data_IF_308584664956
#
_entry.id   IF_308584664956
#
_cell.length_a   1.000
_cell.length_b   1.000
_cell.length_c   1.000
_cell.angle_alpha   90.00
_cell.angle_beta   90.00
_cell.angle_gamma   90.00
#
_symmetry.space_group_name_H-M   'P 1'
#
loop_
_entity.id
_entity.type
_entity.pdbx_description
1 polymer ?
#
# COMPACT_ATOMS: atom_id res chain seq x y z
N UNK A 1 6.26 -24.38 -7.26
CA UNK A 1 6.29 -23.38 -7.64
C UNK A 1 6.92 -22.03 -6.81
N UNK A 2 8.07 -21.93 -6.81
CA UNK A 2 8.91 -20.92 -5.95
C UNK A 2 7.91 -19.49 -5.82
N UNK A 3 7.38 -19.31 -5.05
CA UNK A 3 6.98 -17.38 -4.99
C UNK A 3 7.89 -16.89 -5.08
N UNK A 4 8.44 -16.16 -6.25
CA UNK A 4 9.14 -15.32 -5.81
C UNK A 4 8.96 -14.09 -5.11
N UNK A 5 10.07 -14.56 -3.93
CA UNK A 5 10.16 -13.40 -3.04
C UNK A 5 10.30 -11.98 -2.98
N UNK A 6 9.27 -11.31 -2.34
CA UNK A 6 8.87 -10.23 -2.93
C UNK A 6 10.07 -8.93 -2.92
N UNK A 7 11.12 -9.07 -2.07
CA UNK A 7 12.07 -8.59 -2.10
C UNK A 7 13.23 -8.59 -3.07
N UNK A 8 12.77 -9.76 -4.07
CA UNK A 8 13.86 -10.30 -5.56
C UNK A 8 12.90 -9.49 -6.53
N UNK A 9 11.72 -9.03 -6.70
CA UNK A 9 10.91 -8.87 -7.45
C UNK A 9 11.20 -7.12 -7.74
N UNK A 10 11.25 -6.76 -6.29
CA UNK A 10 11.51 -5.14 -6.23
C UNK A 10 13.18 -5.19 -6.37
N UNK A 11 14.05 -6.04 -6.41
CA UNK A 11 15.64 -5.80 -6.59
C UNK A 11 15.39 -5.91 -8.23
N UNK A 12 14.67 -6.83 -8.91
CA UNK A 12 14.35 -7.05 -10.11
C UNK A 12 14.41 -5.63 -10.97
N UNK A 13 13.47 -4.93 -10.73
CA UNK A 13 12.43 -3.85 -11.16
C UNK A 13 13.84 -2.68 -10.63
N UNK A 14 14.56 -2.49 -9.29
CA UNK A 14 15.54 -1.66 -8.88
C UNK A 14 16.48 -1.96 -8.69
N UNK A 15 17.73 -2.34 -9.81
CA UNK A 15 18.94 -3.14 -9.50
C UNK A 15 19.50 -2.55 -8.83
N UNK A 16 19.64 -1.06 -8.82
CA UNK A 16 20.51 -0.17 -8.09
C UNK A 16 20.11 0.80 -6.68
N UNK A 17 20.78 0.80 -6.16
CA UNK A 17 20.76 1.87 -4.84
C UNK A 17 20.25 3.00 -5.41
N UNK A 18 21.25 3.84 -6.72
CA UNK A 18 21.06 4.90 -7.44
C UNK A 18 19.74 5.05 -8.20
N UNK A 19 18.99 4.27 -8.81
CA UNK A 19 17.79 4.09 -9.19
C UNK A 19 16.88 3.90 -8.09
N UNK A 20 16.97 3.26 -7.12
CA UNK A 20 15.88 3.46 -5.58
C UNK A 20 15.87 5.09 -5.24
N UNK A 21 16.91 5.35 -5.05
CA UNK A 21 17.09 7.27 -4.26
C UNK A 21 16.35 7.67 -5.42
N UNK A 22 16.77 7.67 -6.92
CA UNK A 22 15.96 8.82 -7.97
C UNK A 22 14.65 8.67 -7.97
N UNK A 23 14.00 7.17 -7.76
CA UNK A 23 12.63 7.18 -7.71
C UNK A 23 11.96 7.58 -6.32
N UNK A 24 12.28 7.35 -5.00
CA UNK A 24 12.25 7.96 -4.21
C UNK A 24 12.05 9.55 -3.97
N UNK A 25 13.18 10.43 -4.53
CA UNK A 25 13.10 11.62 -4.62
C UNK A 25 12.04 12.64 -5.49
N UNK A 26 12.01 11.41 -7.03
CA UNK A 26 10.72 11.98 -7.56
C UNK A 26 9.71 11.87 -6.54
N UNK A 27 9.21 10.73 -6.43
CA UNK A 27 8.29 10.80 -5.23
C UNK A 27 7.31 12.08 -4.05
N UNK A 28 8.93 12.23 -3.28
CA UNK A 28 9.04 13.00 -2.44
C UNK A 28 8.77 14.38 -2.94
N UNK A 29 9.09 14.37 -3.99
CA UNK A 29 8.95 15.80 -5.04
C UNK A 29 7.69 16.13 -5.40
N UNK A 30 7.01 14.95 -5.15
CA UNK A 30 5.80 15.04 -6.53
C UNK A 30 4.61 15.41 -4.98
N UNK A 31 5.20 14.33 -3.49
CA UNK A 31 4.59 14.76 -2.99
C UNK A 31 4.46 16.43 -2.15
N UNK A 32 5.84 16.86 -2.32
CA UNK A 32 5.56 18.23 -2.05
C UNK A 32 5.04 19.47 -2.62
N UNK A 33 4.99 19.00 -4.54
CA UNK A 33 4.01 19.68 -4.98
C UNK A 33 2.47 19.64 -5.12
N UNK A 34 2.23 18.35 -5.22
CA UNK A 34 0.58 17.84 -4.41
C UNK A 34 0.61 17.39 -3.23
N UNK A 35 0.39 18.23 -2.11
CA UNK A 35 0.11 17.57 -0.51
C UNK A 35 -1.26 16.47 -0.69
N UNK A 36 -2.15 16.89 -1.64
CA UNK A 36 -3.22 16.00 -1.54
C UNK A 36 -2.80 14.31 -1.73
N UNK A 37 -1.78 14.49 -2.65
CA UNK A 37 -1.34 13.17 -3.20
C UNK A 37 -1.26 12.32 -2.38
N UNK A 38 -1.06 12.06 -0.96
CA UNK A 38 -0.45 11.02 0.02
C UNK A 38 -2.32 10.36 0.40
N UNK A 39 -2.85 11.57 0.65
CA UNK A 39 -4.70 11.54 0.95
C UNK A 39 -4.96 10.18 -0.10
N UNK A 40 -4.79 10.44 -1.35
CA UNK A 40 -5.54 10.25 -2.62
C UNK A 40 -4.94 8.42 -2.79
N UNK A 41 -3.45 8.12 -2.86
CA UNK A 41 -2.96 7.06 -2.41
C UNK A 41 -3.39 6.34 -1.72
N UNK A 42 -4.04 6.82 0.08
CA UNK A 42 -4.31 6.16 1.23
C UNK A 42 -5.88 6.14 0.63
N UNK A 43 -6.92 6.58 -0.19
CA UNK A 43 -8.17 6.30 -0.48
C UNK A 43 -8.21 5.25 -1.68
N UNK A 44 -7.67 5.42 -2.85
CA UNK A 44 -7.29 4.62 -3.96
C UNK A 44 -6.64 3.51 -3.76
N UNK A 45 -5.93 3.15 -2.87
CA UNK A 45 -5.02 2.13 -1.82
C UNK A 45 -6.17 1.43 -1.28
N UNK A 46 -6.99 1.57 -0.92
CA UNK A 46 -7.85 1.16 0.57
C UNK A 46 -6.50 0.86 1.58
N UNK A 47 -5.79 1.89 1.79
CA UNK A 47 -4.97 1.24 2.33
C UNK A 47 -5.44 1.43 4.06
N UNK A 48 -6.25 1.95 4.32
CA UNK A 48 -7.21 2.32 5.99
C UNK A 48 -8.08 1.46 5.60
N UNK A 49 -8.25 0.89 4.52
CA UNK A 49 -9.64 0.20 4.62
C UNK A 49 -9.58 -0.86 5.32
N UNK A 50 -10.91 -1.82 5.97
CA UNK A 50 -11.02 -2.91 6.94
C UNK A 50 -11.46 -3.53 5.79
N UNK A 51 -10.15 -4.50 5.27
CA UNK A 51 -11.13 -5.58 4.51
C UNK A 51 -12.49 -6.53 5.14
N UNK A 52 -13.55 -6.30 4.87
CA UNK A 52 -15.01 -6.79 4.70
C UNK A 52 -14.73 -8.24 4.94
N UNK A 53 -14.39 -8.38 6.55
CA UNK A 53 -15.01 -10.20 6.68
C UNK A 53 -16.22 -10.23 7.09
N UNK A 54 -17.13 -11.02 5.91
CA UNK A 54 -18.38 -11.76 6.19
C UNK A 54 -18.43 -11.92 7.45
N UNK A 55 -19.52 -11.31 8.58
CA UNK A 55 -19.41 -12.21 9.72
C UNK A 55 -20.56 -13.21 9.74
N UNK A 56 -20.80 -14.37 9.44
CA UNK A 56 -21.67 -15.45 8.99
C UNK A 56 -21.54 -16.34 10.64
N UNK A 57 -22.78 -15.90 11.62
CA UNK A 57 -23.12 -17.19 12.88
C UNK A 57 -22.29 -16.17 13.99
N UNK A 58 -21.61 -14.69 13.82
CA UNK A 58 -20.84 -14.06 15.02
C UNK A 58 -19.26 -14.58 14.87
N UNK A 59 -18.64 -15.70 13.66
CA UNK A 59 -17.77 -15.40 13.74
C UNK A 59 -17.16 -15.05 12.14
N UNK A 60 -16.19 -14.35 11.79
CA UNK A 60 -15.16 -14.18 10.67
C UNK A 60 -15.47 -15.19 9.54
N UNK A 61 -16.33 -15.29 8.74
CA UNK A 61 -16.15 -15.55 7.50
C UNK A 61 -15.43 -15.02 6.79
N UNK A 62 -14.32 -16.18 6.30
CA UNK A 62 -14.25 -15.46 4.81
C UNK A 62 -15.04 -15.11 4.07
N UNK A 63 -15.75 -14.05 3.81
CA UNK A 63 -16.30 -13.77 2.80
C UNK A 63 -15.98 -14.43 1.38
N UNK A 64 -16.24 -15.10 0.63
CA UNK A 64 -16.04 -15.81 -0.52
C UNK A 64 -15.65 -14.76 -1.49
N UNK A 65 -14.87 -14.01 -1.42
CA UNK A 65 -13.81 -13.15 -1.91
C UNK A 65 -13.22 -14.09 -3.18
N UNK A 66 -13.82 -14.21 -4.21
CA UNK A 66 -13.08 -14.51 -5.36
C UNK A 66 -11.43 -14.31 -5.16
N UNK A 67 -10.56 -15.51 -4.64
CA UNK A 67 -9.13 -15.40 -4.78
C UNK A 67 -8.51 -14.32 -5.53
N UNK A 68 -8.87 -14.15 -6.74
CA UNK A 68 -8.38 -12.88 -7.82
C UNK A 68 -8.42 -11.57 -7.31
N UNK A 69 -10.10 -11.60 -6.75
CA UNK A 69 -10.50 -10.28 -6.24
C UNK A 69 -9.64 -9.95 -4.87
N UNK A 70 -8.84 -10.62 -3.86
CA UNK A 70 -8.35 -10.51 -2.74
C UNK A 70 -7.05 -10.61 -3.35
N UNK A 71 -6.13 -11.14 -4.25
CA UNK A 71 -4.97 -10.77 -4.55
C UNK A 71 -4.96 -9.46 -5.30
N UNK A 72 -6.00 -8.92 -6.02
CA UNK A 72 -5.73 -7.63 -6.39
C UNK A 72 -6.19 -6.42 -5.60
N UNK A 73 -6.92 -6.64 -4.77
CA UNK A 73 -6.94 -5.36 -3.78
C UNK A 73 -5.72 -5.56 -2.51
N UNK A 74 -4.95 -6.65 -1.95
CA UNK A 74 -3.91 -6.53 -1.50
C UNK A 74 -2.36 -6.21 -2.34
N UNK A 75 -2.48 -6.78 -3.58
CA UNK A 75 -1.78 -6.21 -4.76
C UNK A 75 -1.45 -4.64 -4.24
N UNK A 76 -2.60 -3.91 -4.78
CA UNK A 76 -3.52 -2.50 -4.99
C UNK A 76 -3.05 -1.86 -3.51
N UNK A 77 -3.28 -2.51 -2.50
CA UNK A 77 -2.35 -2.06 -1.27
C UNK A 77 -1.15 -1.98 -0.31
N UNK A 78 -0.54 -2.97 -0.90
CA UNK A 78 0.69 -3.20 -1.33
C UNK A 78 1.66 -1.73 -2.22
N UNK A 79 1.60 -1.75 -3.24
CA UNK A 79 1.90 -0.79 -4.64
C UNK A 79 1.57 0.40 -3.18
N UNK A 80 0.54 0.58 -2.75
CA UNK A 80 0.11 2.18 -2.32
C UNK A 80 0.90 2.80 -1.27
N UNK A 81 1.22 1.77 -0.45
CA UNK A 81 2.00 1.17 1.34
C UNK A 81 3.55 2.00 0.59
N UNK A 82 4.01 1.26 -0.44
CA UNK A 82 5.49 1.20 -1.16
C UNK A 82 5.59 2.75 -1.84
N UNK A 83 4.52 3.39 -2.17
CA UNK A 83 5.10 4.54 -3.03
C UNK A 83 5.00 5.54 -1.64
N UNK A 84 4.01 5.43 -0.50
CA UNK A 84 3.56 6.25 0.72
C UNK A 84 5.13 6.58 1.33
N UNK A 85 5.81 5.37 1.16
CA UNK A 85 7.10 5.04 2.06
C UNK A 85 8.17 5.87 1.35
N UNK A 86 7.81 5.60 -0.08
CA UNK A 86 8.81 6.76 -1.21
C UNK A 86 8.77 8.18 -0.68
N UNK A 87 7.69 8.62 -0.79
CA UNK A 87 6.79 9.62 -0.20
C UNK A 87 7.56 10.35 1.16
N UNK A 88 8.29 9.50 2.02
CA UNK A 88 8.46 10.06 3.06
C UNK A 88 7.49 9.68 4.56
N UNK A 89 6.18 9.20 3.96
CA UNK A 89 5.15 8.92 4.64
C UNK A 89 5.68 8.14 5.84
N UNK A 90 5.65 8.30 7.28
CA UNK A 90 6.01 7.09 8.33
C UNK A 90 5.02 6.34 8.79
N UNK A 91 5.27 4.92 9.57
CA UNK A 91 4.14 4.69 10.30
C UNK A 91 3.51 4.97 11.23
N UNK A 92 3.99 6.40 12.19
CA UNK A 92 3.27 7.29 12.63
C UNK A 92 2.30 8.58 11.88
N UNK A 93 2.60 8.62 11.32
CA UNK A 93 1.89 9.76 10.53
C UNK A 93 0.39 8.52 9.57
N UNK A 94 0.45 7.67 8.98
CA UNK A 94 -0.30 6.67 8.87
C UNK A 94 -0.87 6.46 10.05
N UNK A 95 -0.84 6.29 10.99
CA UNK A 95 -1.38 5.81 12.53
C UNK A 95 -2.47 6.90 13.39
N UNK A 96 -1.60 8.21 13.02
CA UNK A 96 -2.77 9.59 12.96
C UNK A 96 -3.48 9.53 12.16
N UNK A 97 -3.58 9.65 11.09
CA UNK A 97 -4.68 9.57 9.59
C UNK A 97 -5.77 8.71 10.12
N UNK A 98 -5.35 7.23 10.75
CA UNK A 98 -6.38 6.29 10.76
C UNK A 98 -7.15 6.73 12.14
N UNK A 99 -6.56 7.51 13.24
CA UNK A 99 -7.78 8.44 14.51
C UNK A 99 -7.93 9.30 13.98
N UNK A 100 -7.84 10.20 13.05
CA UNK A 100 -8.65 11.35 12.53
C UNK A 100 -9.78 10.33 11.40
N UNK A 101 -9.83 9.23 11.02
CA UNK A 101 -10.91 8.92 10.18
C UNK A 101 -11.89 8.11 11.20
N UNK A 102 -11.63 8.07 12.85
CA UNK A 102 -13.13 7.44 13.28
C UNK A 102 -13.83 8.66 13.66
#
# INVERSE_FOLDING_TARGET
MKILDRMSVIRAMIPTRGEAHDLALRWKKAARVEPELAGDLIRLGGVLSIQPDEYRGGLPSDAAIDPLRAAYQKGRRDMAVQILALMGVTHDELKILMEEDE
#
